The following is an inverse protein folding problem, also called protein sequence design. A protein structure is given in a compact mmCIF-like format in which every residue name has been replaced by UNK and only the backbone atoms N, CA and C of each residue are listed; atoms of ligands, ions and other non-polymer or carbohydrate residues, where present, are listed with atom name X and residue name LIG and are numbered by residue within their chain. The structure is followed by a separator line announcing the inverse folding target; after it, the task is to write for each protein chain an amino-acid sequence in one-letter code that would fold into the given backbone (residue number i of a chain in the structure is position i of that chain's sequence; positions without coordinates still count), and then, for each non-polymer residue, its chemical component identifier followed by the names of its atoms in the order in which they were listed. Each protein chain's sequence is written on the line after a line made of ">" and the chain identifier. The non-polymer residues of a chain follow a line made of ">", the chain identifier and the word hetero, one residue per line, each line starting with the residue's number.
data_IF_284325476915
#
_entry.id   IF_284325476915
#
_cell.length_a   1.000
_cell.length_b   1.000
_cell.length_c   1.000
_cell.angle_alpha   90.00
_cell.angle_beta   90.00
_cell.angle_gamma   90.00
#
_symmetry.space_group_name_H-M   'P 1'
#
loop_
_entity.id
_entity.type
_entity.pdbx_description
1 polymer ?
#
# COMPACT_ATOMS: atom_id res chain seq x y z
N UNK A 1 8.29 14.16 8.00
CA UNK A 1 7.35 14.99 8.12
C UNK A 1 5.92 14.66 8.03
N UNK A 2 4.91 14.39 8.54
CA UNK A 2 4.04 14.13 8.68
C UNK A 2 3.05 14.84 7.90
N UNK A 3 2.64 14.92 6.80
CA UNK A 3 1.87 15.82 6.30
C UNK A 3 0.43 15.96 7.23
N UNK A 4 -0.23 16.93 6.76
CA UNK A 4 -1.99 17.21 7.29
C UNK A 4 -2.52 16.86 6.00
N UNK A 5 -3.71 16.15 6.51
CA UNK A 5 -4.85 16.11 5.45
C UNK A 5 -5.15 16.89 4.59
N UNK A 6 -5.36 17.06 3.32
CA UNK A 6 -5.82 18.83 2.42
C UNK A 6 -7.60 18.50 3.05
N UNK A 7 -8.11 17.58 3.91
CA UNK A 7 -9.27 17.93 4.50
C UNK A 7 -9.22 19.34 5.23
N UNK A 8 -8.53 18.38 6.10
CA UNK A 8 -7.91 19.43 7.17
C UNK A 8 -7.53 20.75 7.01
N UNK A 9 -6.86 21.04 6.18
CA UNK A 9 -6.40 21.99 5.55
C UNK A 9 -7.89 23.51 5.04
N UNK A 10 -8.45 22.16 4.48
CA UNK A 10 -9.81 23.15 3.64
C UNK A 10 -10.58 23.68 4.70
N UNK A 11 -10.75 22.90 5.87
CA UNK A 11 -11.48 23.81 7.03
C UNK A 11 -10.75 24.61 7.69
N UNK A 12 -9.68 24.62 8.02
CA UNK A 12 -8.91 25.59 8.36
C UNK A 12 -8.78 27.17 7.95
N UNK A 13 -9.03 27.03 6.45
CA UNK A 13 -8.82 28.01 5.82
C UNK A 13 -10.14 28.13 5.42
N UNK A 14 -11.28 27.58 5.44
CA UNK A 14 -12.47 27.94 5.48
C UNK A 14 -13.14 27.96 3.87
N UNK A 15 -12.18 27.25 3.07
CA UNK A 15 -12.47 27.04 1.66
C UNK A 15 -14.18 26.06 1.66
N UNK A 16 -14.75 27.28 0.56
CA UNK A 16 -15.95 26.47 -0.02
C UNK A 16 -16.32 25.44 -0.42
N UNK A 17 -15.11 25.12 -1.30
CA UNK A 17 -15.02 23.79 -2.23
C UNK A 17 -13.59 23.07 -2.11
N UNK A 18 -13.36 21.84 -2.06
CA UNK A 18 -11.93 21.59 -1.93
C UNK A 18 -10.84 21.46 -3.01
N UNK A 19 -11.45 21.96 -4.02
CA UNK A 19 -10.28 22.24 -5.28
C UNK A 19 -10.05 23.57 -5.12
N UNK A 20 -9.98 24.73 -4.31
CA UNK A 20 -9.48 25.80 -4.28
C UNK A 20 -8.08 25.00 -2.81
N UNK A 21 -8.34 24.12 -2.18
CA UNK A 21 -7.23 22.86 -1.62
C UNK A 21 -6.26 22.10 -2.21
N UNK A 22 -6.75 21.77 -2.89
CA UNK A 22 -6.17 20.68 -4.21
C UNK A 22 -4.94 21.03 -4.69
N UNK A 23 -4.77 22.76 -4.88
CA UNK A 23 -4.00 23.58 -5.11
C UNK A 23 -2.13 23.23 -4.35
N UNK A 24 -3.01 22.89 -3.25
CA UNK A 24 -1.49 22.35 -2.24
C UNK A 24 -1.34 20.85 -2.31
N UNK A 25 -1.58 20.19 -2.61
CA UNK A 25 -1.51 18.74 -3.11
C UNK A 25 -0.04 18.00 -3.50
N UNK A 26 0.84 19.21 -3.95
CA UNK A 26 2.16 18.84 -4.73
C UNK A 26 2.95 19.09 -3.47
N UNK A 27 2.53 19.70 -2.27
CA UNK A 27 3.08 20.09 -0.92
C UNK A 27 3.38 18.90 -0.34
N UNK A 28 1.89 17.79 -0.51
CA UNK A 28 1.99 16.53 0.72
C UNK A 28 3.43 15.60 -0.03
N UNK A 29 4.17 15.18 1.59
CA UNK A 29 4.91 14.02 1.06
C UNK A 29 4.64 13.39 0.32
N UNK A 30 5.64 12.23 -0.37
CA UNK A 30 5.06 11.40 -1.43
C UNK A 30 4.47 9.98 -0.51
N UNK A 31 3.45 9.77 0.42
CA UNK A 31 2.42 9.02 1.11
C UNK A 31 1.94 7.98 0.40
N UNK A 32 2.21 7.79 -1.04
CA UNK A 32 1.57 6.36 -1.24
C UNK A 32 1.70 5.45 -0.99
N UNK A 33 2.58 4.75 -0.24
CA UNK A 33 2.88 3.81 0.00
C UNK A 33 2.56 3.36 1.62
N UNK A 34 2.18 4.77 2.29
CA UNK A 34 0.75 4.69 3.64
C UNK A 34 0.11 4.54 3.13
N UNK A 35 -0.66 5.12 2.26
CA UNK A 35 -2.21 4.63 1.85
C UNK A 35 -2.25 3.65 1.84
N UNK A 36 -1.45 2.84 0.54
CA UNK A 36 -1.87 1.40 0.32
C UNK A 36 -1.79 0.23 1.60
N UNK A 37 -0.75 1.02 2.19
CA UNK A 37 -0.51 0.35 3.94
C UNK A 37 -1.82 0.01 4.50
N UNK A 38 -2.75 1.31 4.77
CA UNK A 38 -3.32 1.21 5.82
C UNK A 38 -4.89 0.77 5.04
N UNK A 39 -5.38 0.43 4.04
CA UNK A 39 -5.92 -0.64 3.07
C UNK A 39 -5.84 -1.68 3.62
N UNK A 40 -4.64 -2.13 4.40
CA UNK A 40 -4.61 -4.00 4.94
C UNK A 40 -4.47 -4.78 3.75
N UNK A 41 -4.29 -4.54 2.73
CA UNK A 41 -3.51 -5.30 1.66
C UNK A 41 -2.05 -5.74 1.93
N UNK A 42 -2.32 -7.36 3.12
CA UNK A 42 -0.96 -7.90 2.94
C UNK A 42 -1.19 -8.67 1.72
N UNK A 43 -0.15 -8.34 0.79
CA UNK A 43 0.24 -9.18 -0.46
C UNK A 43 1.05 -10.15 0.42
N UNK A 44 0.19 -11.51 1.27
CA UNK A 44 0.45 -12.76 0.91
C UNK A 44 0.72 -13.45 0.01
N UNK A 45 2.07 -13.58 -0.69
CA UNK A 45 2.29 -14.28 -1.68
C UNK A 45 2.78 -15.58 -1.26
N UNK A 46 1.58 -16.89 -1.45
CA UNK A 46 2.11 -18.23 -1.62
C UNK A 46 2.31 -18.99 -2.26
N UNK A 47 3.96 -18.27 -2.35
CA UNK A 47 5.05 -19.12 -3.94
C UNK A 47 6.17 -19.22 -3.38
N UNK A 48 5.83 -20.80 -2.69
CA UNK A 48 7.28 -21.75 -2.79
C UNK A 48 6.86 -22.59 -2.56
N UNK A 49 5.73 -23.27 -1.94
CA UNK A 49 5.45 -24.78 -1.39
C UNK A 49 5.56 -25.81 -2.63
N UNK A 50 5.12 -25.70 -3.34
CA UNK A 50 4.76 -26.64 -4.60
C UNK A 50 6.20 -27.51 -5.13
N UNK A 51 7.55 -27.16 -4.78
CA UNK A 51 8.56 -27.51 -5.50
C UNK A 51 9.20 -28.60 -5.10
N UNK A 52 9.19 -28.24 -2.89
CA UNK A 52 9.61 -29.52 -2.59
C UNK A 52 8.85 -30.38 -2.51
N UNK A 53 7.86 -30.67 -2.87
CA UNK A 53 6.91 -32.11 -2.42
C UNK A 53 6.63 -32.82 -3.94
N UNK A 54 7.45 -31.49 -5.30
CA UNK A 54 7.75 -32.60 -6.48
C UNK A 54 8.86 -33.14 -6.54
N UNK A 55 10.01 -32.67 -6.34
CA UNK A 55 11.08 -33.13 -5.88
C UNK A 55 11.41 -34.26 -4.70
N UNK A 56 10.62 -34.40 -3.91
CA UNK A 56 10.53 -35.75 -2.56
C UNK A 56 9.77 -36.81 -3.73
N UNK A 57 8.39 -36.71 -4.39
CA UNK A 57 8.28 -37.54 -5.45
C UNK A 57 8.73 -38.67 -6.42
N UNK A 58 9.99 -37.49 -6.70
CA UNK A 58 11.04 -37.98 -8.22
C UNK A 58 11.64 -38.81 -7.16
N UNK A 59 12.52 -38.54 -6.25
CA UNK A 59 14.05 -39.15 -5.75
C UNK A 59 13.50 -40.44 -4.67
N UNK A 60 11.98 -40.83 -4.32
CA UNK A 60 11.51 -42.48 -3.77
C UNK A 60 11.08 -43.83 -4.20
N UNK A 61 11.76 -43.93 -5.73
CA UNK A 61 11.93 -44.61 -6.53
C UNK A 61 12.85 -45.22 -7.12
N UNK A 62 13.69 -45.67 -6.32
CA UNK A 62 15.35 -45.90 -6.74
C UNK A 62 15.10 -47.08 -5.27
N UNK A 63 14.40 -48.21 -5.29
CA UNK A 63 15.03 -49.80 -4.60
C UNK A 63 14.18 -50.58 -5.17
#
# INVERSE_FOLDING_TARGET
>A
MNGIALFEVSKLLRHSSIQMTERYAHLAPDHLHHAVSNLGFSAHFQHSENLRQAVISQNGVIT
#
